data_IF_853690415574
#
_entry.id   IF_853690415574
#
_cell.length_a   1.000
_cell.length_b   1.000
_cell.length_c   1.000
_cell.angle_alpha   90.00
_cell.angle_beta   90.00
_cell.angle_gamma   90.00
#
_symmetry.space_group_name_H-M   'P 1'
#
loop_
_entity.id
_entity.type
_entity.pdbx_description
1 polymer ?
#
# COMPACT_ATOMS: atom_id res chain seq x y z
N UNK A 1 -7.32 -29.10 -18.22
CA UNK A 1 -7.66 -30.67 -17.57
C UNK A 1 -9.19 -29.83 -17.32
N UNK A 2 -10.29 -30.79 -18.08
CA UNK A 2 -11.81 -29.90 -17.95
C UNK A 2 -12.22 -29.82 -16.30
N UNK A 3 -13.17 -28.77 -16.09
CA UNK A 3 -14.14 -28.56 -15.68
C UNK A 3 -13.66 -27.81 -13.62
N UNK A 4 -13.27 -26.63 -14.05
CA UNK A 4 -13.01 -25.52 -12.84
C UNK A 4 -14.19 -25.09 -12.68
N UNK A 5 -15.51 -25.59 -12.67
CA UNK A 5 -16.31 -25.34 -11.93
C UNK A 5 -16.43 -25.00 -10.47
N UNK A 6 -16.18 -24.29 -9.47
CA UNK A 6 -16.73 -23.90 -8.32
C UNK A 6 -18.11 -24.83 -7.81
N UNK A 7 -17.90 -25.43 -6.79
CA UNK A 7 -19.34 -26.51 -6.13
C UNK A 7 -20.73 -25.28 -6.42
N UNK A 8 -21.75 -25.28 -6.96
CA UNK A 8 -22.39 -24.36 -6.74
C UNK A 8 -23.20 -24.23 -5.30
N UNK A 9 -22.96 -25.53 -4.28
CA UNK A 9 -23.34 -25.45 -2.75
C UNK A 9 -22.65 -25.08 -1.88
N UNK A 10 -21.04 -24.67 -2.57
CA UNK A 10 -19.82 -24.19 -1.60
C UNK A 10 -19.36 -25.48 -1.42
N UNK A 11 -18.24 -25.22 -0.67
CA UNK A 11 -17.02 -26.06 0.07
C UNK A 11 -17.56 -26.24 1.62
N UNK A 12 -17.29 -27.34 1.71
CA UNK A 12 -17.50 -28.07 3.00
C UNK A 12 -16.81 -27.36 4.66
N UNK A 13 -17.68 -27.07 5.84
CA UNK A 13 -16.72 -26.55 6.66
C UNK A 13 -15.62 -27.31 6.66
N UNK A 14 -14.54 -26.31 7.48
CA UNK A 14 -13.01 -26.37 7.68
C UNK A 14 -12.13 -26.47 6.20
N UNK A 15 -12.65 -26.34 5.03
CA UNK A 15 -12.36 -26.80 3.62
C UNK A 15 -10.64 -25.76 3.53
N UNK A 16 -10.69 -24.42 4.10
CA UNK A 16 -9.52 -23.68 3.89
C UNK A 16 -8.33 -24.44 5.45
N UNK A 17 -8.81 -25.11 6.00
CA UNK A 17 -7.88 -25.54 6.95
C UNK A 17 -7.27 -26.77 6.42
N UNK A 18 -8.25 -28.14 5.65
CA UNK A 18 -7.77 -28.51 5.10
C UNK A 18 -6.87 -28.31 3.51
N UNK A 19 -7.28 -27.94 3.25
CA UNK A 19 -6.29 -26.66 1.75
C UNK A 19 -5.00 -26.00 2.21
N UNK A 20 -4.55 -25.41 3.61
CA UNK A 20 -3.63 -25.26 3.80
C UNK A 20 -2.95 -25.80 4.14
N UNK A 21 -3.07 -27.13 4.86
CA UNK A 21 -2.65 -28.51 5.56
C UNK A 21 -1.85 -29.58 4.30
N UNK A 22 -3.20 -29.33 3.32
CA UNK A 22 -2.55 -30.25 2.43
C UNK A 22 -1.49 -29.51 1.21
N UNK A 23 -1.39 -28.31 1.30
CA UNK A 23 -1.03 -27.20 0.72
C UNK A 23 0.25 -26.76 1.23
N UNK A 24 0.63 -27.07 2.46
CA UNK A 24 2.14 -26.36 3.30
C UNK A 24 3.09 -26.79 2.77
N UNK A 25 3.59 -27.54 1.93
CA UNK A 25 4.71 -27.98 0.91
C UNK A 25 5.08 -27.05 -0.07
N UNK A 26 3.66 -26.46 -0.57
CA UNK A 26 3.85 -25.20 -1.14
C UNK A 26 3.25 -23.97 -0.98
N UNK A 27 2.86 -23.65 0.09
CA UNK A 27 2.07 -22.75 0.65
C UNK A 27 2.84 -21.94 1.56
N UNK A 28 4.35 -21.29 1.13
CA UNK A 28 5.00 -20.65 1.74
C UNK A 28 4.35 -19.40 2.18
N UNK A 29 3.71 -19.68 3.74
CA UNK A 29 3.55 -18.02 4.44
C UNK A 29 4.83 -17.23 4.51
N UNK A 30 4.73 -15.80 3.63
CA UNK A 30 5.56 -14.89 3.40
C UNK A 30 5.01 -13.76 3.87
N UNK A 31 5.40 -13.65 5.33
CA UNK A 31 5.25 -12.16 6.15
C UNK A 31 5.79 -10.76 4.95
N UNK A 32 4.82 -10.18 4.66
CA UNK A 32 4.44 -8.87 3.89
C UNK A 32 5.66 -8.49 4.84
N UNK A 33 7.18 -7.74 4.59
CA UNK A 33 7.51 -6.79 5.07
C UNK A 33 7.11 -5.71 5.02
N UNK A 34 7.31 -4.87 5.97
CA UNK A 34 6.79 -2.88 6.00
C UNK A 34 7.48 -2.64 4.50
N UNK A 35 6.22 -2.76 3.45
CA UNK A 35 6.82 -1.71 2.51
C UNK A 35 7.36 -0.47 2.45
N UNK A 36 7.82 0.11 3.81
CA UNK A 36 8.05 1.39 4.45
C UNK A 36 9.53 1.64 3.56
N UNK A 37 10.04 0.72 3.05
CA UNK A 37 11.64 1.12 2.98
C UNK A 37 11.31 1.17 1.30
N UNK A 38 9.80 1.03 0.63
CA UNK A 38 9.41 0.88 -0.68
C UNK A 38 8.65 1.92 -1.28
N UNK A 39 7.83 2.21 -0.91
CA UNK A 39 6.85 3.46 -1.08
C UNK A 39 7.44 5.06 -1.56
N UNK A 40 8.88 5.13 -1.27
CA UNK A 40 9.50 6.06 -1.43
C UNK A 40 9.86 5.71 -3.48
N UNK A 41 9.44 4.88 -3.72
CA UNK A 41 10.03 4.23 -5.06
C UNK A 41 9.48 4.47 -6.22
N UNK A 42 8.21 4.94 -6.12
CA UNK A 42 6.90 4.80 -7.40
C UNK A 42 7.27 6.38 -7.68
N UNK A 43 8.38 6.84 -7.75
CA UNK A 43 7.79 8.31 -8.33
C UNK A 43 9.03 8.58 -9.57
N UNK A 44 8.17 8.88 -10.83
CA UNK A 44 8.16 8.57 -11.97
C UNK A 44 9.68 9.32 -11.97
N UNK A 45 10.55 8.75 -12.65
CA UNK A 45 12.27 9.64 -13.32
C UNK A 45 11.88 10.78 -14.56
N UNK A 46 11.10 10.87 -14.58
CA UNK A 46 10.36 11.90 -15.96
C UNK A 46 10.04 13.16 -15.25
N UNK A 47 9.62 12.88 -14.65
CA UNK A 47 8.40 14.12 -13.63
C UNK A 47 8.53 14.61 -12.29
N UNK A 48 9.95 14.13 -12.37
CA UNK A 48 10.51 13.88 -10.90
C UNK A 48 10.76 15.49 -10.86
N UNK A 49 11.84 15.70 -11.81
CA UNK A 49 12.86 16.88 -11.91
C UNK A 49 11.48 18.35 -12.49
N UNK A 50 10.34 18.02 -12.93
CA UNK A 50 9.61 19.05 -13.30
C UNK A 50 8.29 19.44 -11.41
N UNK A 51 8.27 18.03 -10.88
CA UNK A 51 7.75 18.43 -10.31
C UNK A 51 8.62 18.79 -9.04
N UNK A 52 9.53 19.06 -8.75
CA UNK A 52 10.31 20.07 -7.88
C UNK A 52 10.36 21.39 -8.02
N UNK A 53 10.75 21.05 -9.29
CA UNK A 53 10.43 23.03 -9.92
C UNK A 53 9.11 23.73 -9.81
N UNK A 54 7.95 22.82 -9.88
CA UNK A 54 6.88 23.28 -9.64
C UNK A 54 6.60 23.58 -8.18
N UNK A 55 6.77 22.95 -7.04
CA UNK A 55 6.86 23.23 -5.85
C UNK A 55 7.63 24.38 -5.33
N UNK A 56 9.11 24.53 -5.56
CA UNK A 56 9.91 25.45 -5.74
C UNK A 56 9.68 26.99 -6.22
N UNK A 57 9.15 27.04 -7.40
CA UNK A 57 8.36 28.30 -7.79
C UNK A 57 6.76 28.83 -7.07
N UNK A 58 5.91 27.95 -6.58
CA UNK A 58 4.75 27.61 -5.43
C UNK A 58 5.74 28.01 -4.20
N UNK A 59 6.96 27.62 -3.65
CA UNK A 59 7.37 28.04 -2.31
C UNK A 59 7.71 29.52 -2.05
N UNK A 60 8.21 29.65 -3.67
CA UNK A 60 9.41 31.10 -3.66
C UNK A 60 8.15 32.23 -4.26
N UNK A 61 7.48 32.14 -5.08
CA UNK A 61 6.12 32.73 -5.06
C UNK A 61 7.22 33.23 -6.46
N UNK A 62 6.21 33.52 -7.89
CA UNK A 62 6.82 34.17 -8.96
C UNK A 62 6.35 35.68 -9.02
N UNK A 63 6.37 36.31 -10.34
CA UNK A 63 6.46 38.10 -10.13
C UNK A 63 4.55 38.71 -9.10
N UNK A 64 4.63 38.82 -7.90
CA UNK A 64 3.44 39.02 -7.74
C UNK A 64 2.75 38.24 -6.89
N UNK A 65 3.52 37.61 -6.51
CA UNK A 65 3.19 36.00 -5.32
C UNK A 65 4.11 36.94 -3.92
N UNK A 66 3.56 36.41 -3.03
CA UNK A 66 4.36 36.15 -1.46
C UNK A 66 5.24 34.82 -1.29
N UNK A 67 6.30 34.87 -0.96
CA UNK A 67 6.45 33.85 -0.71
C UNK A 67 6.34 33.16 0.46
N UNK A 68 5.92 31.91 0.46
CA UNK A 68 5.21 31.03 1.93
C UNK A 68 6.41 30.83 3.01
N UNK A 69 6.35 31.67 3.81
CA UNK A 69 7.59 31.09 5.20
C UNK A 69 7.55 29.65 5.57
N UNK A 70 8.47 28.69 5.63
CA UNK A 70 8.50 27.46 6.27
C UNK A 70 7.43 27.14 7.20
N UNK A 71 7.70 28.46 8.34
CA UNK A 71 6.22 28.06 9.03
C UNK A 71 5.25 27.81 9.07
N UNK A 72 4.73 27.94 7.59
CA UNK A 72 3.56 27.96 7.30
C UNK A 72 3.19 26.58 5.79
N UNK A 73 3.75 26.10 6.53
CA UNK A 73 4.48 24.73 4.91
C UNK A 73 4.00 23.25 5.80
N UNK A 74 2.49 22.91 5.80
CA UNK A 74 2.31 22.32 6.45
C UNK A 74 2.14 20.62 5.49
N UNK A 75 3.29 19.52 6.11
CA UNK A 75 3.13 18.13 5.39
C UNK A 75 2.18 17.40 5.82
N UNK A 76 0.71 17.23 4.85
CA UNK A 76 -0.37 16.08 5.89
C UNK A 76 0.01 15.19 4.80
N UNK A 77 0.43 14.23 5.44
CA UNK A 77 0.42 12.44 4.66
C UNK A 77 -1.15 12.25 5.09
N UNK A 78 -1.36 11.51 4.17
CA UNK A 78 -3.35 10.77 4.97
C UNK A 78 -2.71 9.54 5.65
N UNK A 79 -2.99 9.54 6.73
CA UNK A 79 -2.90 8.76 8.10
C UNK A 79 -3.90 7.75 7.96
N UNK A 80 -3.62 6.76 7.05
CA UNK A 80 -4.96 5.88 6.77
C UNK A 80 -5.35 5.09 8.09
N UNK A 81 -6.06 5.92 8.96
CA UNK A 81 -6.21 5.32 10.46
C UNK A 81 -7.34 3.39 10.08
N UNK A 82 -6.57 2.75 10.41
CA UNK A 82 -6.96 1.17 10.23
C UNK A 82 -7.86 1.15 11.55
N UNK A 83 -9.22 1.18 11.22
CA UNK A 83 -9.95 1.09 12.44
C UNK A 83 -10.11 0.08 13.22
N UNK A 84 -9.39 -1.26 13.18
CA UNK A 84 -9.45 -2.69 12.83
C UNK A 84 -8.13 -3.03 13.95
N UNK A 85 -8.30 -3.31 15.18
CA UNK A 85 -7.60 -4.24 16.01
C UNK A 85 -6.73 -5.48 15.32
N UNK A 86 -6.32 -5.60 14.97
CA UNK A 86 -5.43 -6.53 14.53
C UNK A 86 -6.01 -7.69 15.23
N UNK A 87 -6.20 -8.76 15.03
CA UNK A 87 -6.69 -9.97 16.01
C UNK A 87 -5.53 -10.63 15.06
N UNK A 88 -4.35 -11.26 16.36
CA UNK A 88 -3.27 -12.30 15.78
C UNK A 88 -4.42 -13.69 15.86
N UNK A 89 -5.19 -14.11 14.93
CA UNK A 89 -5.10 -15.70 15.19
C UNK A 89 -3.80 -16.49 15.17
N UNK A 90 -3.60 -17.17 16.37
CA UNK A 90 -2.51 -18.46 16.16
C UNK A 90 -3.00 -19.99 15.67
N UNK A 91 -2.99 -20.04 14.40
CA UNK A 91 -3.01 -21.14 13.78
C UNK A 91 -2.29 -22.25 14.23
#
# INVERSE_FOLDING_TARGET
RPDSEFPAKGVGQNWAKHFVEKHSDKIKAFWSHLLDHSHAHAMNLYTKEEFFELIEAVIEGDEGEDIIPCELIYETDETGIQQRIGVEERV
#
